data_IF_791596920195
#
_entry.id   IF_791596920195
#
_cell.length_a   1.000
_cell.length_b   1.000
_cell.length_c   1.000
_cell.angle_alpha   90.00
_cell.angle_beta   90.00
_cell.angle_gamma   90.00
#
_symmetry.space_group_name_H-M   'P 1'
#
loop_
_entity.id
_entity.type
_entity.pdbx_description
1 polymer ?
#
# COMPACT_ATOMS: atom_id res chain seq x y z
N UNK A 1 -2.13 16.42 14.02
CA UNK A 1 -1.52 15.24 12.49
C UNK A 1 -0.43 15.03 11.74
N UNK A 2 0.74 14.58 11.39
CA UNK A 2 1.70 15.20 10.60
C UNK A 2 2.02 13.54 9.98
N UNK A 3 2.49 13.78 8.54
CA UNK A 3 2.74 13.16 8.40
C UNK A 3 4.14 13.03 6.99
N UNK A 4 5.17 11.62 7.44
CA UNK A 4 6.06 12.10 6.95
C UNK A 4 6.57 10.46 6.84
N UNK A 5 7.21 10.50 5.39
CA UNK A 5 7.93 8.87 4.91
C UNK A 5 7.29 7.56 5.38
N UNK A 6 5.64 7.74 5.40
CA UNK A 6 4.98 6.69 5.56
C UNK A 6 4.96 6.98 7.20
N UNK A 7 4.92 7.28 7.86
CA UNK A 7 5.08 6.90 9.48
C UNK A 7 4.07 8.21 9.84
N UNK A 8 3.25 8.15 10.96
CA UNK A 8 2.41 9.16 11.62
C UNK A 8 2.92 9.58 13.09
N UNK A 9 2.59 10.81 13.06
CA UNK A 9 3.15 11.86 14.18
C UNK A 9 1.80 12.50 14.51
N UNK A 10 1.54 12.30 16.20
CA UNK A 10 0.68 13.20 16.42
C UNK A 10 2.00 14.01 17.89
N UNK A 11 1.42 15.14 17.25
CA UNK A 11 2.98 16.44 18.35
C UNK A 11 3.99 15.99 18.40
N UNK A 12 4.15 15.63 17.33
CA UNK A 12 5.99 15.27 17.11
C UNK A 12 5.93 13.99 17.50
N UNK A 13 5.61 12.93 17.90
CA UNK A 13 5.67 11.60 18.77
C UNK A 13 5.27 10.69 17.50
N UNK A 14 5.82 9.41 17.19
CA UNK A 14 5.13 8.47 16.62
C UNK A 14 4.47 7.99 17.16
N UNK A 15 3.08 7.65 16.32
CA UNK A 15 2.28 6.85 16.27
C UNK A 15 1.88 5.49 15.31
N UNK A 16 1.10 4.56 15.63
CA UNK A 16 0.87 3.56 14.88
C UNK A 16 -0.18 3.76 13.34
N UNK A 17 -0.49 3.08 13.09
CA UNK A 17 -1.82 2.94 12.47
C UNK A 17 -2.79 3.13 12.63
N UNK A 18 -2.95 1.89 13.97
CA UNK A 18 -4.20 1.46 14.44
C UNK A 18 -4.45 2.78 15.47
N UNK A 19 -3.02 3.22 16.27
CA UNK A 19 -3.66 4.89 17.01
C UNK A 19 -3.98 5.88 15.98
N UNK A 20 -3.06 6.27 15.12
CA UNK A 20 -4.28 6.99 14.26
C UNK A 20 -5.46 6.99 13.90
N UNK A 21 -5.88 5.86 13.49
CA UNK A 21 -7.18 5.40 13.59
C UNK A 21 -7.95 5.71 14.66
N UNK A 22 -7.96 5.27 15.88
CA UNK A 22 -8.23 5.43 17.23
C UNK A 22 -7.99 7.10 17.28
N UNK A 23 -7.51 7.31 17.42
CA UNK A 23 -7.70 9.28 17.10
C UNK A 23 -8.70 9.70 16.48
N UNK A 24 -8.59 9.54 14.68
CA UNK A 24 -9.70 10.02 14.17
C UNK A 24 -11.04 9.37 14.36
N UNK A 25 -11.27 8.18 15.28
CA UNK A 25 -12.30 8.13 15.16
C UNK A 25 -13.36 8.81 16.53
N UNK A 26 -12.43 9.10 17.27
CA UNK A 26 -12.86 9.95 18.07
C UNK A 26 -12.87 11.47 18.01
N UNK A 27 -12.09 12.02 17.10
CA UNK A 27 -12.03 13.52 16.69
C UNK A 27 -12.17 14.49 15.66
N UNK A 28 -12.53 13.17 14.62
CA UNK A 28 -12.42 13.95 13.21
C UNK A 28 -13.95 13.50 12.80
N UNK A 29 -14.73 14.14 11.68
CA UNK A 29 -15.68 14.02 11.29
C UNK A 29 -15.56 12.12 10.40
N UNK A 30 -16.92 12.28 10.51
CA UNK A 30 -17.37 10.66 10.34
C UNK A 30 -16.32 10.03 8.70
N UNK A 31 -16.50 10.93 7.35
CA UNK A 31 -16.24 11.09 6.66
C UNK A 31 -14.45 10.81 6.42
N UNK A 32 -13.87 11.56 6.83
CA UNK A 32 -12.56 11.49 7.12
C UNK A 32 -12.76 10.50 7.98
N UNK A 33 -12.91 9.72 9.02
CA UNK A 33 -12.23 8.62 9.80
C UNK A 33 -12.73 7.53 8.32
N UNK A 34 -14.08 7.30 7.80
CA UNK A 34 -14.35 6.66 6.59
C UNK A 34 -13.46 6.56 5.88
N UNK A 35 -12.96 7.39 5.36
CA UNK A 35 -11.58 7.45 4.32
C UNK A 35 -10.67 6.87 4.82
N UNK A 36 -9.86 7.12 6.45
CA UNK A 36 -8.88 6.38 6.79
C UNK A 36 -8.79 5.16 6.81
N UNK A 37 -10.07 4.84 7.51
CA UNK A 37 -9.99 3.24 7.29
C UNK A 37 -10.11 2.57 6.22
N UNK A 38 -11.14 2.69 5.35
CA UNK A 38 -10.97 2.15 3.88
C UNK A 38 -9.66 2.39 3.45
N UNK A 39 -8.33 3.46 3.32
CA UNK A 39 -7.46 3.03 3.11
C UNK A 39 -6.59 2.13 4.05
N UNK A 40 -6.73 2.16 5.54
CA UNK A 40 -5.91 1.05 6.20
C UNK A 40 -6.35 -0.50 5.70
N UNK A 41 -7.88 -0.67 5.56
CA UNK A 41 -7.90 -1.88 5.10
C UNK A 41 -7.53 -1.92 3.88
N UNK A 42 -7.79 -1.56 2.74
CA UNK A 42 -6.66 -1.44 1.44
C UNK A 42 -5.42 -1.64 1.67
N UNK A 43 -4.09 -0.90 2.71
CA UNK A 43 -2.78 -1.41 2.89
C UNK A 43 -2.87 -2.45 3.48
N UNK A 44 -3.61 -3.12 4.32
CA UNK A 44 -3.37 -4.26 5.17
C UNK A 44 -3.74 -5.66 4.23
N UNK A 45 -4.98 -5.41 3.20
CA UNK A 45 -5.28 -6.61 2.19
C UNK A 45 -4.13 -6.47 0.98
N UNK A 46 -3.39 -5.38 0.88
CA UNK A 46 -2.35 -5.44 0.15
C UNK A 46 -0.95 -6.08 0.29
N UNK A 47 -0.94 -5.69 2.10
CA UNK A 47 0.53 -6.30 2.43
C UNK A 47 0.04 -8.46 2.65
N UNK A 48 -1.47 -8.15 2.83
CA UNK A 48 -1.50 -9.82 3.09
C UNK A 48 -1.54 -10.58 1.83
N UNK A 49 -1.76 -9.84 0.75
CA UNK A 49 -1.70 -10.57 -0.72
C UNK A 49 -0.35 -11.07 -1.33
N UNK A 50 0.51 -9.69 -0.86
CA UNK A 50 1.95 -9.83 -0.99
C UNK A 50 2.86 -10.82 -0.38
N UNK A 51 2.46 -11.11 1.34
CA UNK A 51 2.89 -12.27 2.01
C UNK A 51 2.63 -13.61 1.48
N UNK A 52 1.03 -13.85 0.90
CA UNK A 52 0.63 -14.74 0.08
C UNK A 52 1.19 -15.20 -0.54
N UNK A 53 1.84 -14.37 -1.54
CA UNK A 53 2.57 -14.25 -2.69
C UNK A 53 3.72 -14.98 -2.36
N UNK A 54 4.77 -14.49 -1.85
CA UNK A 54 5.81 -14.73 -1.16
C UNK A 54 6.18 -15.71 -0.68
N UNK A 55 4.75 -16.17 0.16
CA UNK A 55 4.75 -17.48 0.72
C UNK A 55 4.92 -18.82 0.15
N UNK A 56 4.23 -18.70 -0.96
CA UNK A 56 3.73 -19.37 -2.54
C UNK A 56 5.13 -19.60 -3.41
N UNK A 57 5.53 -18.38 -3.87
CA UNK A 57 6.81 -18.78 -4.13
C UNK A 57 8.12 -19.25 -3.75
N UNK A 58 8.08 -19.05 -2.38
CA UNK A 58 9.12 -19.95 -1.34
C UNK A 58 8.73 -21.61 -1.16
N UNK A 59 7.77 -22.00 -1.21
CA UNK A 59 6.93 -23.31 -1.43
C UNK A 59 7.86 -23.77 -3.08
N UNK A 60 7.12 -22.94 -4.05
CA UNK A 60 7.07 -23.21 -5.25
C UNK A 60 8.51 -23.75 -5.47
N UNK A 61 9.32 -22.86 -4.65
CA UNK A 61 11.17 -23.04 -4.95
C UNK A 61 11.51 -24.24 -4.01
N UNK A 62 11.13 -24.40 -2.80
CA UNK A 62 11.27 -25.43 -2.02
C UNK A 62 10.85 -26.96 -2.89
N UNK A 63 9.52 -27.15 -3.45
CA UNK A 63 9.28 -28.19 -4.17
C UNK A 63 10.39 -28.38 -5.54
N UNK A 64 10.53 -27.34 -6.43
CA UNK A 64 11.47 -27.50 -7.05
C UNK A 64 13.24 -28.30 -7.01
N UNK A 65 13.70 -27.65 -6.06
CA UNK A 65 14.84 -28.38 -5.54
C UNK A 65 14.60 -29.51 -4.86
N UNK A 66 13.57 -29.50 -3.76
CA UNK A 66 13.08 -30.79 -3.88
C UNK A 66 13.73 -32.18 -4.96
N UNK A 67 12.52 -32.13 -6.34
CA UNK A 67 12.05 -32.53 -6.71
C UNK A 67 13.43 -32.73 -8.05
N UNK A 68 14.56 -31.93 -7.45
CA UNK A 68 15.44 -31.77 -8.68
C UNK A 68 16.74 -32.80 -8.03
N UNK A 69 17.03 -32.40 -6.15
CA UNK A 69 17.68 -33.21 -5.73
C UNK A 69 17.51 -34.59 -5.13
N UNK A 70 16.25 -34.77 -5.49
CA UNK A 70 15.76 -35.91 -5.32
C UNK A 70 16.34 -37.24 -6.47
N UNK A 71 16.51 -36.51 -7.93
CA UNK A 71 16.88 -36.75 -9.03
C UNK A 71 18.31 -37.95 -9.16
N UNK A 72 18.44 -38.94 -9.36
CA UNK A 72 19.15 -40.03 -9.47
C UNK A 72 19.11 -40.12 -11.71
N UNK A 73 19.83 -39.45 -12.14
CA UNK A 73 19.84 -39.76 -13.69
C UNK A 73 20.08 -40.85 -14.34
N UNK A 74 19.21 -42.19 -14.49
CA UNK A 74 19.37 -43.21 -15.20
C UNK A 74 19.63 -42.81 -16.75
N UNK A 75 21.08 -43.33 -16.85
CA UNK A 75 21.55 -42.62 -18.67
C UNK A 75 20.60 -43.24 -19.71
N UNK A 76 20.40 -44.94 -18.86
CA UNK A 76 19.40 -45.87 -20.05
C UNK A 76 17.89 -45.40 -20.29
N UNK A 77 17.69 -44.21 -19.65
CA UNK A 77 16.34 -43.70 -19.56
C UNK A 77 16.21 -42.53 -19.27
N UNK A 78 16.61 -41.56 -20.13
CA UNK A 78 16.23 -40.28 -20.05
C UNK A 78 14.83 -39.78 -19.69
N UNK A 79 14.50 -39.63 -18.86
CA UNK A 79 13.16 -39.41 -17.89
C UNK A 79 13.19 -37.74 -18.12
N UNK A 80 12.36 -36.84 -18.61
CA UNK A 80 12.11 -35.47 -18.47
C UNK A 80 11.34 -35.44 -17.31
N UNK A 81 11.02 -36.31 -16.28
CA UNK A 81 9.91 -36.38 -15.48
C UNK A 81 10.06 -35.10 -14.46
N UNK A 82 11.24 -34.88 -14.05
CA UNK A 82 11.41 -34.35 -12.81
C UNK A 82 11.34 -32.50 -13.73
N UNK A 83 12.04 -32.57 -14.85
CA UNK A 83 11.76 -31.19 -15.43
C UNK A 83 10.71 -30.59 -15.63
N UNK A 84 9.71 -31.76 -16.14
CA UNK A 84 8.43 -31.66 -16.44
C UNK A 84 7.33 -31.36 -15.07
N UNK A 85 7.44 -31.75 -14.23
CA UNK A 85 6.74 -31.95 -13.26
C UNK A 85 7.03 -30.54 -12.26
N UNK A 86 8.39 -30.01 -12.14
CA UNK A 86 8.46 -28.28 -11.79
C UNK A 86 7.95 -27.67 -12.51
N UNK A 87 8.07 -27.76 -14.28
CA UNK A 87 7.09 -26.99 -15.16
C UNK A 87 5.33 -27.19 -14.71
N UNK A 88 5.02 -28.39 -14.60
CA UNK A 88 3.57 -28.36 -14.99
C UNK A 88 3.20 -27.82 -13.12
N UNK A 89 3.91 -27.85 -12.00
CA UNK A 89 3.19 -27.68 -10.48
C UNK A 89 4.03 -26.55 -10.40
N UNK A 90 5.28 -26.35 -10.66
CA UNK A 90 6.08 -24.84 -10.04
C UNK A 90 5.69 -23.56 -10.80
N UNK A 91 5.28 -23.82 -12.07
CA UNK A 91 4.51 -22.79 -13.84
C UNK A 91 3.39 -22.26 -12.79
N UNK A 92 2.27 -22.83 -12.61
CA UNK A 92 0.95 -22.10 -12.53
C UNK A 92 1.32 -21.63 -10.84
N UNK A 93 2.15 -22.19 -10.06
CA UNK A 93 2.34 -21.66 -8.51
C UNK A 93 2.84 -19.90 -8.61
N UNK A 94 3.67 -19.91 -9.50
CA UNK A 94 4.86 -19.07 -9.48
C UNK A 94 3.61 -18.27 -10.39
N UNK A 95 3.27 -18.39 -11.75
CA UNK A 95 2.35 -17.20 -12.21
C UNK A 95 1.02 -16.92 -11.12
N UNK A 96 0.52 -17.41 -10.10
CA UNK A 96 -0.12 -17.28 -9.00
C UNK A 96 0.37 -16.83 -8.45
N UNK A 97 1.27 -16.65 -7.26
CA UNK A 97 2.08 -15.76 -6.62
C UNK A 97 2.66 -14.25 -7.24
N UNK A 98 2.80 -14.43 -8.58
CA UNK A 98 3.29 -13.20 -9.19
C UNK A 98 1.56 -12.18 -9.36
N UNK A 99 0.59 -12.62 -9.80
CA UNK A 99 -0.50 -12.21 -9.86
C UNK A 99 -1.09 -11.49 -8.13
N UNK A 100 -1.08 -12.38 -7.54
CA UNK A 100 -1.63 -11.53 -5.54
C UNK A 100 0.07 -10.64 -5.31
N UNK A 101 1.21 -10.68 -6.23
CA UNK A 101 2.27 -9.60 -5.65
C UNK A 101 2.27 -8.27 -6.39
N UNK A 102 1.52 -8.27 -7.94
CA UNK A 102 1.61 -7.55 -8.45
C UNK A 102 -0.44 -6.75 -8.36
N UNK A 103 -1.33 -7.47 -7.64
CA UNK A 103 -2.62 -6.81 -7.27
C UNK A 103 -2.30 -6.49 -5.80
N UNK A 104 -1.76 -6.88 -5.09
CA UNK A 104 -1.02 -5.99 -3.54
C UNK A 104 -0.52 -5.04 -3.74
N UNK A 105 0.41 -4.82 -4.50
CA UNK A 105 1.40 -3.38 -4.34
C UNK A 105 0.50 -2.10 -4.60
N UNK A 106 -0.39 -2.07 -5.77
CA UNK A 106 -1.22 -0.77 -6.13
C UNK A 106 -2.00 -0.83 -4.76
N UNK A 107 -2.89 -1.49 -4.27
CA UNK A 107 -3.26 -1.48 -3.04
C UNK A 107 -2.85 -1.08 -1.56
N UNK A 108 -1.14 -1.45 -1.26
CA UNK A 108 -0.58 -0.86 -0.73
C UNK A 108 -0.39 0.78 -1.10
N UNK A 109 -0.12 1.14 -2.07
CA UNK A 109 -0.01 2.22 -2.29
C UNK A 109 -1.29 3.49 -2.38
N UNK A 110 -2.56 3.05 -2.77
CA UNK A 110 -4.21 3.39 -2.62
C UNK A 110 -4.26 3.53 -1.00
N UNK A 111 -3.95 2.71 -0.63
CA UNK A 111 -4.17 2.56 0.96
C UNK A 111 -3.54 3.92 1.71
N UNK A 112 -2.26 3.87 1.00
CA UNK A 112 -1.61 4.97 1.69
C UNK A 112 -1.68 6.26 1.68
N UNK A 113 -1.94 6.31 0.14
CA UNK A 113 -2.14 7.62 -0.52
C UNK A 113 -3.98 8.10 0.18
N UNK A 114 -5.24 7.20 0.43
CA UNK A 114 -6.35 7.63 1.14
C UNK A 114 -5.93 7.90 2.77
N UNK A 115 -4.87 7.06 3.04
CA UNK A 115 -4.84 7.47 4.83
C UNK A 115 -3.95 8.83 5.00
N UNK A 116 -2.88 9.04 4.06
CA UNK A 116 -2.60 10.40 4.02
C UNK A 116 -3.50 11.58 3.69
N UNK A 117 -4.77 11.28 2.78
CA UNK A 117 -5.36 12.27 2.28
C UNK A 117 -6.33 12.97 3.49
N UNK A 118 -6.77 11.77 4.52
CA UNK A 118 -7.52 11.68 5.80
C UNK A 118 -6.99 12.59 6.27
N UNK A 119 -5.78 12.30 6.58
CA UNK A 119 -5.12 12.89 7.81
C UNK A 119 -4.86 14.78 7.20
N UNK A 120 -4.84 14.77 6.27
CA UNK A 120 -4.70 16.72 5.46
C UNK A 120 -5.93 17.10 5.74
N UNK A 121 -7.36 16.40 5.60
CA UNK A 121 -8.47 16.81 5.60
C UNK A 121 -8.56 16.84 6.98
N UNK A 122 -8.28 16.30 8.14
CA UNK A 122 -8.76 16.65 9.21
C UNK A 122 -7.87 17.56 9.72
N UNK A 123 -6.95 17.90 9.55
CA UNK A 123 -6.00 19.21 9.25
C UNK A 123 -5.98 20.72 9.11
N UNK A 124 -6.99 20.73 7.86
CA UNK A 124 -7.36 21.61 7.08
C UNK A 124 -8.95 21.60 7.98
N UNK A 125 -9.78 20.87 8.77
CA UNK A 125 -10.82 20.85 9.06
C UNK A 125 -10.65 21.55 10.69
N UNK A 126 -9.10 21.30 11.17
CA UNK A 126 -8.80 22.00 12.83
C UNK A 126 -8.52 23.48 12.50
N UNK A 127 -7.45 23.76 11.41
CA UNK A 127 -6.47 24.78 10.81
C UNK A 127 -7.42 25.30 9.86
N UNK A 128 -8.80 25.80 9.93
CA UNK A 128 -8.90 26.58 8.13
C UNK A 128 -8.52 27.85 8.39
N UNK A 129 -8.07 28.48 9.54
CA UNK A 129 -7.36 29.81 9.18
C UNK A 129 -5.62 29.76 8.53
N UNK A 130 -4.89 28.56 9.23
CA UNK A 130 -3.81 28.64 8.52
C UNK A 130 -3.46 27.94 7.33
N UNK A 131 -3.99 27.06 6.85
CA UNK A 131 -4.47 26.51 5.43
C UNK A 131 -4.55 27.86 4.48
N UNK A 132 -5.68 28.28 4.97
CA UNK A 132 -6.18 29.63 4.13
C UNK A 132 -4.96 30.74 3.77
N UNK A 133 -3.91 31.04 4.40
CA UNK A 133 -2.79 31.98 4.59
C UNK A 133 -1.92 31.95 3.47
N UNK A 134 -1.81 30.85 2.93
CA UNK A 134 -0.83 30.65 1.93
C UNK A 134 -1.15 30.03 0.56
N UNK A 135 -1.93 31.04 0.02
CA UNK A 135 -2.40 30.53 -1.33
C UNK A 135 -2.88 31.49 -2.50
N UNK A 136 -2.56 31.39 -3.47
CA UNK A 136 -2.56 32.09 -4.73
C UNK A 136 -3.97 32.17 -4.93
N UNK A 137 -4.44 33.59 -4.95
CA UNK A 137 -6.33 33.83 -5.48
C UNK A 137 -5.98 34.55 -6.45
N UNK A 138 -6.81 34.17 -7.51
CA UNK A 138 -7.04 34.90 -8.98
C UNK A 138 -8.48 35.94 -8.21
N UNK A 139 -8.14 36.89 -8.48
CA UNK A 139 -9.14 38.17 -8.21
C UNK A 139 -9.49 38.99 -9.29
N UNK A 140 -10.88 39.62 -9.11
CA UNK A 140 -11.02 40.54 -10.34
C UNK A 140 -10.61 41.85 -9.56
N UNK A 141 -9.85 42.88 -10.54
CA UNK A 141 -8.93 44.32 -9.44
C UNK A 141 -10.12 45.09 -10.75
N UNK A 142 -10.15 46.10 -10.17
CA UNK A 142 -10.85 47.54 -11.38
C UNK A 142 -10.35 47.47 -12.65
N UNK A 143 -8.73 47.24 -12.91
CA UNK A 143 -8.00 47.02 -13.79
C UNK A 143 -7.64 45.67 -14.92
N UNK A 144 -8.56 44.73 -14.28
CA UNK A 144 -8.32 43.58 -15.22
C UNK A 144 -8.25 42.34 -13.61
N UNK A 145 -7.43 41.22 -14.10
CA UNK A 145 -7.51 39.64 -13.54
C UNK A 145 -6.24 40.21 -12.22
N UNK A 146 -6.20 40.22 -11.37
CA UNK A 146 -4.86 39.86 -10.30
C UNK A 146 -4.65 38.79 -9.67
N UNK A 147 -3.41 38.92 -9.02
CA UNK A 147 -2.51 37.49 -8.82
C UNK A 147 -2.64 37.95 -7.26
N UNK A 148 -2.79 37.70 -6.15
CA UNK A 148 -2.92 38.10 -4.78
C UNK A 148 -2.51 36.72 -3.90
N UNK A 149 -1.26 36.79 -3.30
CA UNK A 149 -0.95 36.04 -2.70
C UNK A 149 -0.63 36.27 -0.90
N UNK A 150 -1.61 35.27 -0.04
CA UNK A 150 -1.86 35.24 0.88
C UNK A 150 -0.94 34.97 1.86
N UNK A 151 -0.30 35.41 3.12
CA UNK A 151 1.12 34.82 3.67
C UNK A 151 0.60 34.70 5.38
#
# INVERSE_FOLDING_TARGET
>A
LSYDKSKFYHQGEHISKRDCQTFLKLNAKQDIYNQYRSGLQMYQAGWSLVGIGLAVDAAALGLSIGLLAGYDPDPERPTMGPMFAVLLIGGPMVAGALALEITGIPLICVGNKRMKQSIDAYNITQHPAESANNFWRIQPTSNGIGLTYNF
#
